data_IF_111273264981
#
_entry.id   IF_111273264981
#
_cell.length_a   1.000
_cell.length_b   1.000
_cell.length_c   1.000
_cell.angle_alpha   90.00
_cell.angle_beta   90.00
_cell.angle_gamma   90.00
#
_symmetry.space_group_name_H-M   'P 1'
#
loop_
_entity.id
_entity.type
_entity.pdbx_description
1 polymer ?
#
# COMPACT_ATOMS: atom_id res chain seq x y z
N UNK A 1 -27.05 -14.37 -5.08
CA UNK A 1 -25.55 -13.49 -5.02
C UNK A 1 -24.79 -14.08 -5.93
N UNK A 2 -24.56 -14.56 -6.93
CA UNK A 2 -23.89 -15.21 -8.11
C UNK A 2 -22.62 -15.26 -8.06
N UNK A 3 -22.07 -16.28 -8.04
CA UNK A 3 -19.89 -16.98 -8.12
C UNK A 3 -19.72 -16.20 -9.22
N UNK A 4 -19.88 -15.07 -10.47
CA UNK A 4 -19.10 -14.82 -11.28
C UNK A 4 -18.76 -13.48 -10.71
N UNK A 5 -18.79 -12.70 -10.29
CA UNK A 5 -18.02 -11.66 -9.41
C UNK A 5 -16.92 -11.71 -8.95
N UNK A 6 -16.61 -13.05 -8.49
CA UNK A 6 -15.33 -13.44 -7.82
C UNK A 6 -13.78 -13.49 -8.15
N UNK A 7 -14.31 -13.63 -9.85
CA UNK A 7 -13.61 -13.99 -11.02
C UNK A 7 -13.30 -12.92 -12.13
N UNK A 8 -13.73 -11.79 -11.91
CA UNK A 8 -13.26 -10.48 -12.63
C UNK A 8 -12.18 -10.04 -11.98
N UNK A 9 -11.44 -9.91 -10.19
CA UNK A 9 -10.55 -9.29 -10.04
C UNK A 9 -9.38 -9.68 -10.29
N UNK A 10 -9.04 -10.98 -11.34
CA UNK A 10 -7.81 -11.12 -11.17
C UNK A 10 -7.59 -11.61 -12.68
N UNK A 11 -8.03 -10.60 -13.85
CA UNK A 11 -7.67 -10.68 -15.41
C UNK A 11 -6.20 -9.89 -15.16
N UNK A 12 -5.06 -10.34 -14.85
CA UNK A 12 -3.90 -9.41 -15.93
C UNK A 12 -3.50 -10.06 -17.02
N UNK A 13 -3.76 -8.94 -18.13
CA UNK A 13 -3.10 -9.74 -19.46
C UNK A 13 -1.90 -10.09 -19.01
N UNK A 14 -1.35 -11.46 -19.09
CA UNK A 14 -0.66 -11.92 -19.50
C UNK A 14 0.63 -13.38 -19.97
N UNK A 15 -0.80 -14.42 -19.22
CA UNK A 15 -0.64 -15.67 -19.10
C UNK A 15 -2.29 -16.82 -18.90
N UNK A 16 -2.38 -16.66 -20.41
CA UNK A 16 -3.28 -17.52 -21.17
C UNK A 16 -2.44 -19.02 -21.25
N UNK A 17 -2.29 -19.64 -21.20
CA UNK A 17 -1.60 -21.22 -21.15
C UNK A 17 -1.61 -22.03 -20.09
N UNK A 18 -2.02 -22.93 -20.11
CA UNK A 18 -1.95 -24.24 -19.05
C UNK A 18 -2.38 -24.13 -17.96
N UNK A 19 -3.82 -24.00 -18.15
CA UNK A 19 -5.08 -24.82 -17.15
C UNK A 19 -5.86 -24.98 -17.36
N UNK A 20 -6.30 -26.18 -18.47
CA UNK A 20 -7.29 -26.24 -19.12
C UNK A 20 -7.95 -28.22 -18.84
N UNK A 21 -7.63 -28.50 -17.43
CA UNK A 21 -8.06 -29.92 -17.11
C UNK A 21 -8.33 -30.13 -15.19
N UNK A 22 -9.23 -30.01 -15.37
CA UNK A 22 -9.73 -30.22 -13.92
C UNK A 22 -11.25 -30.07 -13.71
N UNK A 23 -12.52 -29.85 -14.98
CA UNK A 23 -13.54 -29.93 -14.87
C UNK A 23 -14.50 -30.87 -14.70
N UNK A 24 -13.73 -32.11 -14.44
CA UNK A 24 -14.20 -33.56 -14.50
C UNK A 24 -14.66 -34.68 -13.36
N UNK A 25 -15.00 -34.03 -12.06
CA UNK A 25 -15.78 -34.38 -11.04
C UNK A 25 -16.20 -33.78 -9.93
N UNK A 26 -17.26 -34.45 -9.20
CA UNK A 26 -17.85 -33.67 -8.17
C UNK A 26 -19.23 -33.23 -9.33
N UNK A 27 -20.10 -33.99 -9.24
CA UNK A 27 -21.61 -34.01 -9.42
C UNK A 27 -22.43 -35.12 -7.94
N UNK A 28 -23.60 -34.50 -7.68
CA UNK A 28 -24.17 -35.00 -6.70
C UNK A 28 -24.12 -34.77 -5.31
N UNK A 29 -25.41 -34.32 -4.50
CA UNK A 29 -26.47 -34.82 -4.41
C UNK A 29 -27.56 -33.66 -3.86
N UNK A 30 -28.57 -33.43 -4.69
CA UNK A 30 -29.26 -32.55 -4.02
C UNK A 30 -30.38 -33.34 -2.89
N UNK A 31 -31.04 -32.29 -2.21
CA UNK A 31 -31.98 -32.60 -1.62
C UNK A 31 -32.69 -31.18 -0.71
N UNK A 32 -34.12 -31.01 -1.20
CA UNK A 32 -35.13 -29.83 -1.38
C UNK A 32 -35.04 -29.62 -0.11
N UNK A 33 -35.76 -28.35 0.75
CA UNK A 33 -36.84 -28.04 1.42
C UNK A 33 -36.96 -26.70 1.30
N UNK A 34 -38.29 -26.26 0.78
CA UNK A 34 -39.20 -25.30 1.61
C UNK A 34 -38.93 -23.51 1.25
N UNK A 35 -40.11 -22.80 0.70
CA UNK A 35 -40.44 -21.36 0.39
C UNK A 35 -40.99 -20.80 1.90
N UNK A 36 -39.98 -19.89 2.42
CA UNK A 36 -40.54 -19.52 3.33
C UNK A 36 -40.24 -17.82 3.15
N UNK A 37 -41.61 -16.83 2.45
CA UNK A 37 -41.36 -15.75 2.62
C UNK A 37 -41.39 -14.90 3.50
N UNK A 38 -39.95 -13.82 3.83
CA UNK A 38 -39.82 -13.23 4.95
C UNK A 38 -40.05 -11.45 4.14
N UNK A 39 -40.75 -10.66 4.64
CA UNK A 39 -41.12 -9.61 4.16
C UNK A 39 -39.86 -8.74 5.18
N UNK A 40 -39.12 -7.97 4.72
CA UNK A 40 -38.39 -7.06 5.68
C UNK A 40 -38.80 -5.65 5.57
N UNK A 41 -40.02 -5.99 7.20
CA UNK A 41 -40.67 -4.21 7.44
C UNK A 41 -39.57 -3.24 7.63
N UNK A 42 -39.87 -2.55 6.69
CA UNK A 42 -38.88 -0.88 7.29
C UNK A 42 -39.77 -0.26 8.37
N UNK A 43 -39.33 -0.04 9.23
CA UNK A 43 -39.74 0.79 10.58
C UNK A 43 -39.08 2.19 10.50
N UNK A 44 -39.96 2.93 10.22
CA UNK A 44 -39.91 4.11 10.20
C UNK A 44 -40.23 4.88 11.75
N UNK A 45 -39.11 5.63 12.22
CA UNK A 45 -39.27 6.18 13.40
C UNK A 45 -39.97 7.50 13.18
N UNK A 46 -41.49 7.39 14.09
CA UNK A 46 -41.98 7.93 14.12
C UNK A 46 -41.60 8.73 15.57
N UNK A 47 -41.35 10.34 15.97
CA UNK A 47 -41.15 11.66 16.38
C UNK A 47 -42.44 11.36 18.00
N UNK A 48 -41.32 11.30 18.87
CA UNK A 48 -42.75 11.97 20.21
C UNK A 48 -42.18 12.82 20.79
N UNK A 49 -43.01 13.90 21.79
CA UNK A 49 -41.84 15.44 22.03
C UNK A 49 -41.89 15.32 23.16
N UNK A 50 -40.35 15.92 23.68
CA UNK A 50 -39.63 17.01 24.57
C UNK A 50 -40.66 16.95 26.36
N UNK A 51 -39.23 16.31 26.77
CA UNK A 51 -39.00 16.42 28.40
C UNK A 51 -37.30 16.37 28.52
N UNK A 52 -36.84 17.66 29.12
CA UNK A 52 -35.73 17.74 29.87
C UNK A 52 -34.37 17.06 29.64
N UNK A 53 -33.16 17.87 29.26
CA UNK A 53 -32.04 18.02 30.10
C UNK A 53 -31.31 16.76 29.63
N UNK A 54 -31.02 15.99 28.26
CA UNK A 54 -30.46 15.14 28.27
C UNK A 54 -29.29 15.44 27.33
N UNK A 55 -28.21 15.68 27.49
CA UNK A 55 -26.84 15.81 26.70
C UNK A 55 -27.11 14.74 25.61
N UNK A 56 -27.41 15.48 24.70
CA UNK A 56 -27.52 14.70 23.33
C UNK A 56 -26.36 13.26 23.16
N UNK A 57 -26.77 11.96 22.99
CA UNK A 57 -25.58 10.97 23.58
C UNK A 57 -25.10 10.96 22.05
N UNK A 58 -23.77 11.60 22.03
CA UNK A 58 -23.01 11.80 20.36
C UNK A 58 -22.46 10.41 20.20
N UNK A 59 -23.54 9.78 19.33
CA UNK A 59 -22.87 8.79 18.47
C UNK A 59 -21.79 9.45 17.48
N UNK A 60 -20.95 7.97 17.63
CA UNK A 60 -19.32 7.95 16.72
C UNK A 60 -19.87 6.51 15.90
N UNK A 61 -19.58 7.37 14.64
CA UNK A 61 -19.19 5.67 13.67
C UNK A 61 -18.15 5.24 13.39
N UNK A 62 -18.06 3.43 13.69
CA UNK A 62 -17.07 2.93 14.15
C UNK A 62 -16.68 1.79 13.16
N UNK A 63 -16.01 1.56 12.77
CA UNK A 63 -15.40 0.16 11.95
C UNK A 63 -15.11 -0.93 13.00
N UNK A 64 -15.96 -2.42 12.54
CA UNK A 64 -15.85 -3.29 13.41
C UNK A 64 -15.39 -4.50 12.85
N UNK A 65 -13.84 -4.58 12.76
CA UNK A 65 -12.86 -6.06 11.73
C UNK A 65 -13.29 -6.76 13.07
N UNK A 66 -13.66 -8.09 12.53
CA UNK A 66 -13.63 -9.02 13.28
C UNK A 66 -13.21 -10.90 12.72
N UNK A 67 -12.21 -11.52 13.50
CA UNK A 67 -11.63 -12.45 13.03
C UNK A 67 -12.40 -13.62 12.71
N UNK A 68 -12.66 -14.24 11.69
CA UNK A 68 -13.69 -15.49 11.33
C UNK A 68 -13.27 -16.68 12.16
N UNK A 69 -13.92 -17.33 12.70
CA UNK A 69 -14.26 -17.84 13.69
C UNK A 69 -13.50 -19.50 13.29
N UNK A 70 -12.44 -19.92 14.08
CA UNK A 70 -11.61 -21.34 13.62
C UNK A 70 -10.12 -20.88 13.02
N UNK A 71 -9.98 -19.47 12.38
CA UNK A 71 -9.23 -18.93 11.05
C UNK A 71 -7.48 -19.73 11.85
N UNK A 72 -7.27 -19.00 13.37
CA UNK A 72 -6.03 -19.58 14.30
C UNK A 72 -5.57 -20.93 13.90
N UNK A 73 -6.57 -22.24 14.27
CA UNK A 73 -6.16 -23.54 13.69
C UNK A 73 -5.88 -23.93 12.32
N UNK A 74 -6.44 -22.76 11.34
CA UNK A 74 -6.20 -23.25 10.13
C UNK A 74 -5.12 -22.90 9.58
N UNK A 75 -4.54 -21.62 10.00
CA UNK A 75 -3.17 -21.27 9.67
C UNK A 75 -2.58 -21.89 10.45
N UNK A 76 -2.47 -22.56 11.66
CA UNK A 76 -1.90 -23.74 12.22
C UNK A 76 -1.48 -24.65 11.55
N UNK A 77 -2.55 -25.84 11.31
CA UNK A 77 -2.47 -26.64 9.74
C UNK A 77 -1.93 -26.62 8.82
N UNK A 78 -2.02 -24.99 8.19
CA UNK A 78 -1.02 -25.10 6.86
C UNK A 78 -0.02 -24.78 7.15
N UNK A 79 0.03 -23.97 8.55
CA UNK A 79 1.94 -23.57 8.47
C UNK A 79 2.93 -24.81 8.88
N UNK A 80 2.20 -25.96 9.77
CA UNK A 80 2.67 -27.31 9.49
C UNK A 80 2.67 -28.25 8.64
N UNK A 81 1.74 -28.15 7.41
CA UNK A 81 2.18 -28.87 6.14
C UNK A 81 3.00 -28.10 5.20
N UNK A 82 2.88 -27.10 5.31
CA UNK A 82 4.31 -26.17 4.64
C UNK A 82 5.38 -25.92 4.80
N UNK A 83 5.61 -26.43 6.12
CA UNK A 83 6.91 -27.27 6.60
C UNK A 83 7.35 -27.85 6.42
N UNK A 84 6.10 -29.44 6.37
CA UNK A 84 6.06 -30.46 6.16
C UNK A 84 6.74 -30.65 4.57
N UNK A 85 6.09 -30.04 3.80
CA UNK A 85 6.13 -29.61 2.42
C UNK A 85 7.82 -29.46 2.14
N UNK A 86 8.06 -28.38 2.70
CA UNK A 86 9.22 -27.36 2.67
C UNK A 86 10.67 -28.07 2.94
N UNK A 87 10.24 -29.10 3.87
CA UNK A 87 11.23 -30.19 4.23
C UNK A 87 11.55 -31.50 3.06
N UNK A 88 10.40 -31.77 2.54
CA UNK A 88 10.63 -33.19 1.71
C UNK A 88 11.17 -32.24 0.41
N UNK A 89 10.58 -31.20 -0.14
CA UNK A 89 10.97 -30.61 -1.21
C UNK A 89 12.92 -30.41 -1.12
N UNK A 90 13.09 -29.93 0.07
CA UNK A 90 14.66 -29.78 -0.04
C UNK A 90 15.34 -31.25 0.15
N UNK A 91 14.97 -31.90 0.69
CA UNK A 91 15.67 -33.60 -0.06
C UNK A 91 15.80 -33.75 -1.38
N UNK A 92 15.22 -32.96 -2.23
CA UNK A 92 15.07 -32.95 -3.75
C UNK A 92 16.17 -32.54 -4.20
N UNK A 93 17.57 -32.65 -5.09
CA UNK A 93 18.68 -33.06 -5.72
C UNK A 93 18.03 -31.48 -6.54
N UNK A 94 18.37 -30.62 -6.89
CA UNK A 94 17.84 -29.05 -7.08
C UNK A 94 17.23 -28.20 -6.76
N UNK A 95 16.51 -28.22 -5.58
CA UNK A 95 15.51 -27.41 -5.28
C UNK A 95 16.60 -26.64 -3.75
N UNK A 96 17.42 -27.07 -3.29
CA UNK A 96 18.28 -26.03 -2.57
C UNK A 96 18.37 -24.94 -2.01
N UNK A 97 19.05 -24.11 -3.52
CA UNK A 97 18.62 -23.06 -3.78
C UNK A 97 17.81 -22.32 -3.51
N UNK A 98 16.14 -22.66 -3.70
CA UNK A 98 15.16 -21.97 -3.23
C UNK A 98 14.82 -21.66 -1.44
N UNK A 99 16.04 -22.20 -1.04
CA UNK A 99 15.70 -22.01 0.39
C UNK A 99 14.45 -21.84 1.40
N UNK A 100 14.10 -22.94 1.03
CA UNK A 100 12.10 -23.29 1.22
C UNK A 100 11.79 -23.21 2.98
N UNK A 101 12.35 -23.74 3.62
CA UNK A 101 11.94 -24.06 4.96
C UNK A 101 12.70 -22.24 5.76
N UNK A 102 12.97 -21.36 4.92
CA UNK A 102 13.45 -20.17 5.27
C UNK A 102 12.37 -19.38 5.09
N UNK A 103 11.75 -19.35 3.70
CA UNK A 103 11.28 -18.82 3.55
C UNK A 103 9.20 -18.92 4.28
N UNK A 104 9.17 -20.44 4.47
CA UNK A 104 8.35 -20.55 5.33
C UNK A 104 8.01 -20.12 6.80
N UNK A 105 9.58 -19.85 7.40
CA UNK A 105 9.43 -19.43 8.27
C UNK A 105 9.04 -17.84 9.01
N UNK A 106 9.15 -17.25 7.45
CA UNK A 106 9.64 -15.43 7.35
C UNK A 106 8.07 -15.43 7.08
N UNK A 107 6.99 -16.57 6.30
CA UNK A 107 6.05 -16.46 6.32
C UNK A 107 5.11 -16.63 7.42
N UNK A 108 5.13 -17.63 8.43
CA UNK A 108 4.69 -17.87 9.75
C UNK A 108 4.30 -16.78 10.45
N UNK A 109 5.59 -16.42 10.74
CA UNK A 109 5.88 -14.95 10.92
C UNK A 109 4.95 -13.73 10.93
N UNK A 110 4.73 -13.54 9.75
CA UNK A 110 3.83 -12.84 9.26
C UNK A 110 2.23 -13.22 9.24
N UNK A 111 2.31 -14.58 9.63
CA UNK A 111 0.47 -14.87 9.25
C UNK A 111 0.23 -14.82 10.52
N UNK A 112 1.28 -15.10 11.49
CA UNK A 112 1.04 -14.90 13.17
C UNK A 112 0.78 -13.23 13.81
N UNK A 113 1.39 -12.58 13.18
CA UNK A 113 1.00 -11.42 13.45
C UNK A 113 -0.60 -10.71 12.88
N UNK A 114 -0.94 -11.53 11.18
CA UNK A 114 -2.29 -11.13 10.44
C UNK A 114 -3.42 -11.74 11.71
N UNK A 115 -3.08 -12.63 12.16
CA UNK A 115 -4.31 -13.56 13.23
C UNK A 115 -4.39 -12.81 14.52
N UNK A 116 -3.82 -11.74 14.72
CA UNK A 116 -4.05 -10.99 16.49
C UNK A 116 -3.61 -9.75 15.93
N UNK A 117 -5.14 -9.03 15.57
CA UNK A 117 -5.88 -7.76 15.36
C UNK A 117 -5.32 -6.40 16.37
N UNK A 118 -4.48 -7.11 17.39
CA UNK A 118 -3.89 -6.23 18.52
C UNK A 118 -2.39 -5.42 17.74
N UNK A 119 -1.86 -6.13 16.58
CA UNK A 119 -0.50 -5.87 15.71
C UNK A 119 -1.11 -4.93 14.95
N UNK A 120 -2.19 -5.19 14.35
CA UNK A 120 -2.76 -3.67 13.69
C UNK A 120 -2.99 -2.64 14.11
N UNK A 121 -3.55 -2.35 15.12
CA UNK A 121 -3.95 -1.60 15.85
C UNK A 121 -3.00 -0.82 16.67
N UNK A 122 -1.93 -1.55 17.18
CA UNK A 122 -0.29 -0.94 17.19
C UNK A 122 0.20 0.13 16.26
N UNK A 123 -0.13 -0.78 15.14
CA UNK A 123 0.80 -0.35 13.65
C UNK A 123 -0.19 0.99 13.12
N UNK A 124 -1.20 1.14 13.74
CA UNK A 124 -2.61 2.05 12.90
C UNK A 124 -1.74 3.48 14.32
N UNK A 125 -1.81 2.76 15.48
CA UNK A 125 -1.53 4.39 16.11
C UNK A 125 0.13 4.86 15.89
N UNK A 126 1.09 4.12 15.74
CA UNK A 126 2.46 4.30 15.37
C UNK A 126 2.31 5.34 13.59
N UNK A 127 1.55 4.47 12.96
CA UNK A 127 1.35 5.55 11.62
C UNK A 127 0.56 7.00 12.12
N UNK A 128 -0.38 6.77 12.91
CA UNK A 128 -0.89 8.26 13.50
C UNK A 128 0.14 9.15 13.88
N UNK A 129 0.93 8.75 14.81
CA UNK A 129 1.76 9.63 15.31
C UNK A 129 2.79 9.82 14.32
N UNK A 130 3.63 8.92 13.02
CA UNK A 130 4.48 9.25 12.31
C UNK A 130 3.63 10.45 11.73
N UNK A 131 2.36 10.42 11.55
CA UNK A 131 1.85 10.81 10.35
C UNK A 131 0.95 12.22 10.92
N UNK A 132 1.08 12.73 12.08
CA UNK A 132 0.50 13.41 13.00
C UNK A 132 0.44 15.35 12.49
N UNK A 133 1.58 15.62 11.80
CA UNK A 133 2.26 16.65 11.27
C UNK A 133 2.06 16.61 9.93
N UNK A 134 1.39 15.75 8.81
CA UNK A 134 1.04 15.33 7.61
C UNK A 134 -0.48 15.68 7.58
N UNK A 135 -1.35 17.17 7.36
CA UNK A 135 -2.85 17.44 7.07
C UNK A 135 -3.24 16.30 6.17
N UNK A 136 -2.54 15.93 5.21
CA UNK A 136 -3.07 15.16 3.84
C UNK A 136 -3.31 13.94 3.75
N UNK A 137 -2.49 13.02 5.15
CA UNK A 137 -2.55 11.79 5.55
C UNK A 137 -3.59 11.52 6.62
N UNK A 138 -3.94 10.21 6.55
CA UNK A 138 -5.55 10.08 7.88
C UNK A 138 -4.84 8.59 8.13
N UNK A 139 -4.97 8.15 9.44
CA UNK A 139 -5.56 6.63 9.41
C UNK A 139 -6.37 6.65 10.76
N UNK A 140 -6.86 5.85 10.34
CA UNK A 140 -8.40 5.32 11.89
C UNK A 140 -7.78 5.38 13.35
N UNK A 141 -8.91 5.77 13.72
CA UNK A 141 -8.41 5.71 15.37
C UNK A 141 -9.49 4.44 15.98
N UNK A 142 -7.74 3.31 16.61
CA UNK A 142 -8.17 2.32 17.57
C UNK A 142 -8.57 2.88 18.29
N UNK A 143 -9.97 1.81 18.79
CA UNK A 143 -11.27 2.47 20.02
C UNK A 143 -10.46 1.53 21.50
N UNK A 144 -9.78 2.10 22.21
CA UNK A 144 -9.40 1.08 23.26
C UNK A 144 -10.83 1.28 24.21
N UNK A 145 -11.08 0.30 25.03
CA UNK A 145 -10.47 -1.32 25.13
C UNK A 145 -11.08 -2.24 24.64
N UNK A 146 -12.00 -1.78 23.00
CA UNK A 146 -12.62 -2.75 22.24
C UNK A 146 -11.59 -3.08 21.64
N UNK A 147 -10.09 -3.13 21.47
CA UNK A 147 -9.14 -3.64 20.72
C UNK A 147 -8.75 -5.07 21.73
N UNK A 148 -8.98 -6.39 21.15
CA UNK A 148 -8.47 -7.64 21.52
C UNK A 148 -7.65 -8.28 20.32
N UNK A 149 -7.37 -9.51 20.28
CA UNK A 149 -7.18 -10.47 19.40
C UNK A 149 -7.72 -10.80 18.12
N UNK A 150 -9.22 -10.74 18.44
CA UNK A 150 -10.20 -11.26 17.59
C UNK A 150 -10.94 -10.13 16.91
N UNK A 151 -10.93 -9.09 17.65
CA UNK A 151 -11.55 -7.73 17.34
C UNK A 151 -10.86 -6.16 17.31
N UNK A 152 -10.53 -5.91 16.29
CA UNK A 152 -10.36 -4.13 16.03
C UNK A 152 -11.60 -3.56 15.88
N UNK A 153 -11.85 -2.46 16.87
CA UNK A 153 -12.78 -1.27 16.58
C UNK A 153 -12.34 -0.05 16.64
N UNK A 154 -12.36 0.22 15.50
CA UNK A 154 -11.58 1.79 15.09
C UNK A 154 -12.50 2.95 14.78
N UNK A 155 -12.74 4.01 14.27
CA UNK A 155 -13.28 5.15 14.02
C UNK A 155 -13.44 4.90 12.24
N UNK A 156 -14.94 5.37 11.97
CA UNK A 156 -15.36 4.67 11.01
C UNK A 156 -14.52 6.28 9.77
N UNK A 157 -14.63 5.82 8.51
CA UNK A 157 -13.58 6.69 7.89
C UNK A 157 -14.59 7.36 6.38
N UNK A 158 -15.68 8.19 6.81
CA UNK A 158 -16.27 8.57 5.93
C UNK A 158 -15.69 8.69 4.31
N UNK A 159 -15.18 7.59 3.47
CA UNK A 159 -14.09 8.24 2.35
C UNK A 159 -14.62 7.60 1.06
N UNK A 160 -14.03 7.67 -0.15
CA UNK A 160 -14.03 6.86 -1.28
C UNK A 160 -13.09 5.94 -1.06
N UNK A 161 -12.92 4.59 -2.22
CA UNK A 161 -11.59 3.98 -3.20
C UNK A 161 -10.92 4.72 -3.73
N UNK A 162 -9.59 4.86 -3.30
CA UNK A 162 -9.14 5.72 -4.70
C UNK A 162 -9.30 5.11 -6.25
N UNK A 163 -9.40 3.59 -6.09
CA UNK A 163 -9.94 3.40 -7.83
C UNK A 163 -11.25 4.37 -8.43
N UNK A 164 -12.16 4.75 -7.56
CA UNK A 164 -12.93 5.86 -8.30
C UNK A 164 -12.24 7.22 -9.00
N UNK A 165 -11.08 7.19 -8.41
CA UNK A 165 -10.30 8.46 -8.98
C UNK A 165 -9.28 8.22 -9.85
N UNK A 166 -9.10 6.93 -10.42
CA UNK A 166 -8.49 6.14 -11.50
C UNK A 166 -9.64 6.80 -12.86
N UNK A 167 -10.68 6.68 -12.77
CA UNK A 167 -11.67 6.94 -14.14
C UNK A 167 -11.48 8.25 -15.19
N UNK A 168 -11.41 8.29 -16.29
CA UNK A 168 -11.59 9.39 -17.47
C UNK A 168 -12.30 10.89 -16.85
N UNK A 169 -13.13 10.52 -15.83
CA UNK A 169 -14.08 11.68 -15.56
C UNK A 169 -13.25 12.67 -15.03
N UNK A 170 -12.58 11.98 -14.04
CA UNK A 170 -12.12 13.26 -12.98
C UNK A 170 -11.28 13.91 -13.35
N UNK A 171 -10.99 15.31 -12.79
CA UNK A 171 -9.94 16.37 -13.55
C UNK A 171 -8.40 15.88 -13.14
N UNK A 172 -8.05 16.08 -14.17
CA UNK A 172 -6.26 15.97 -14.08
C UNK A 172 -5.65 16.59 -12.90
N UNK A 173 -5.59 17.45 -12.93
CA UNK A 173 -5.70 18.30 -11.15
C UNK A 173 -5.39 17.71 -10.14
N UNK A 174 -6.91 17.01 -9.82
CA UNK A 174 -6.98 16.13 -8.62
C UNK A 174 -6.33 15.15 -9.02
N UNK A 175 -6.57 14.43 -10.03
CA UNK A 175 -5.64 12.85 -9.98
C UNK A 175 -3.48 13.03 -9.86
N UNK A 176 -3.49 14.39 -10.29
CA UNK A 176 -2.14 15.08 -9.68
C UNK A 176 -1.75 15.12 -8.64
N UNK A 177 -2.74 15.71 -8.06
CA UNK A 177 -2.77 15.87 -6.39
C UNK A 177 -2.78 14.89 -5.47
N UNK A 178 -3.65 13.83 -5.79
CA UNK A 178 -3.39 12.49 -5.13
C UNK A 178 -2.30 11.64 -5.98
N UNK A 179 -1.41 11.55 -6.42
CA UNK A 179 -0.16 10.91 -7.21
C UNK A 179 0.66 11.68 -6.42
N UNK A 180 1.15 13.07 -5.89
CA UNK A 180 1.93 13.55 -5.56
C UNK A 180 1.79 13.24 -3.64
N UNK A 181 0.74 13.08 -3.46
CA UNK A 181 0.44 12.90 -1.98
C UNK A 181 0.47 11.37 -1.58
N UNK A 182 0.07 10.52 -2.45
CA UNK A 182 0.43 9.17 -2.17
C UNK A 182 1.98 8.56 -2.72
N UNK A 183 3.36 9.24 -3.53
CA UNK A 183 4.66 9.01 -3.60
C UNK A 183 5.05 10.41 -2.39
N UNK A 184 4.41 10.98 -1.70
CA UNK A 184 5.26 12.02 -0.75
C UNK A 184 4.97 10.96 0.77
N UNK A 185 4.05 10.48 0.69
CA UNK A 185 3.47 9.73 1.53
C UNK A 185 4.33 7.99 1.87
N UNK A 186 4.29 7.06 1.03
CA UNK A 186 5.44 6.84 0.79
C UNK A 186 6.86 6.44 1.31
N UNK A 187 7.15 8.07 0.45
CA UNK A 187 8.92 8.34 0.36
C UNK A 187 8.90 8.93 2.11
N UNK A 188 8.12 9.17 2.47
CA UNK A 188 8.39 9.86 4.20
C UNK A 188 8.21 8.22 4.90
N UNK A 189 7.47 7.31 4.61
CA UNK A 189 7.58 5.96 5.18
C UNK A 189 8.65 5.41 5.29
N UNK A 190 9.57 5.44 4.01
CA UNK A 190 10.55 4.33 3.90
C UNK A 190 11.80 5.44 4.39
N UNK A 191 11.81 6.81 3.74
CA UNK A 191 13.34 7.70 3.96
C UNK A 191 13.21 7.81 5.75
N UNK A 192 12.30 8.81 6.02
CA UNK A 192 12.24 9.41 7.13
C UNK A 192 11.91 8.54 8.56
N UNK A 193 10.70 7.67 8.01
CA UNK A 193 9.94 7.03 9.71
C UNK A 193 10.58 5.70 9.47
N UNK A 194 11.05 4.70 8.83
CA UNK A 194 11.31 3.41 8.30
C UNK A 194 10.33 3.14 9.00
N UNK A 195 9.03 2.83 8.84
CA UNK A 195 8.30 1.68 8.96
C UNK A 195 7.39 2.00 8.03
N UNK A 196 7.06 1.36 7.18
CA UNK A 196 6.48 0.84 5.90
C UNK A 196 4.92 0.43 6.04
N UNK A 197 4.25 0.86 5.16
CA UNK A 197 2.65 -0.10 5.01
C UNK A 197 3.66 -0.82 3.66
N UNK A 198 3.40 -2.41 4.25
CA UNK A 198 3.64 -3.20 3.24
C UNK A 198 2.70 -3.83 2.75
N UNK A 199 1.33 -3.32 2.39
CA UNK A 199 0.35 -3.97 1.76
C UNK A 199 -0.93 -2.60 1.27
N UNK A 200 0.01 -1.80 1.19
CA UNK A 200 -1.01 -0.49 0.51
C UNK A 200 -1.32 -0.54 -0.86
N UNK A 201 -2.11 -1.64 -0.98
CA UNK A 201 -2.69 -1.52 -2.35
C UNK A 201 -4.17 -0.71 -2.47
N UNK A 202 -4.39 -0.23 -3.72
CA UNK A 202 -5.79 0.23 -3.94
C UNK A 202 -7.15 0.12 -3.18
N UNK A 203 -7.13 -0.97 -2.37
CA UNK A 203 -8.10 -0.92 -1.62
C UNK A 203 -8.28 -0.52 -0.55
N UNK A 204 -6.88 -0.40 0.02
CA UNK A 204 -6.70 0.21 1.29
C UNK A 204 -6.55 1.26 1.68
N UNK A 205 -6.65 1.96 0.47
CA UNK A 205 -6.48 3.43 0.21
C UNK A 205 -7.51 4.58 -0.68
N UNK A 206 -8.27 5.08 0.12
CA UNK A 206 -9.35 5.93 0.73
C UNK A 206 -9.30 7.11 0.63
N UNK A 207 -10.10 8.40 -0.12
CA UNK A 207 -10.09 9.38 -0.73
C UNK A 207 -11.38 10.07 -0.03
N UNK A 208 -10.88 10.47 1.20
CA UNK A 208 -11.79 11.50 1.91
C UNK A 208 -11.75 13.25 1.04
N UNK A 209 -12.40 14.06 0.68
CA UNK A 209 -12.79 15.56 0.13
C UNK A 209 -13.60 15.66 1.95
N UNK A 210 -13.10 16.67 2.39
CA UNK A 210 -13.79 17.46 3.60
C UNK A 210 -14.59 18.58 3.08
N UNK A 211 -15.49 18.49 2.73
CA UNK A 211 -16.46 18.87 1.92
C UNK A 211 -17.99 18.57 2.64
N UNK A 212 -18.65 19.08 3.44
CA UNK A 212 -19.42 18.56 4.30
C UNK A 212 -20.58 18.09 3.42
N UNK A 213 -21.34 16.75 4.52
CA UNK A 213 -22.13 16.48 3.73
C UNK A 213 -23.86 17.12 3.63
N UNK A 214 -24.31 16.91 2.08
CA UNK A 214 -25.26 17.88 1.70
C UNK A 214 -25.75 17.74 0.18
N UNK A 215 -26.46 17.03 0.03
CA UNK A 215 -27.01 16.81 -1.70
C UNK A 215 -26.94 18.41 -2.38
N UNK A 216 -25.86 18.65 -3.30
CA UNK A 216 -26.42 19.00 -4.87
C UNK A 216 -25.21 19.03 -5.64
N UNK A 217 -25.25 18.81 -6.50
CA UNK A 217 -25.03 18.80 -8.03
C UNK A 217 -23.43 20.06 -8.04
N UNK A 218 -22.55 19.63 -8.56
CA UNK A 218 -21.18 20.31 -8.96
C UNK A 218 -21.78 21.05 -10.11
N UNK A 219 -22.77 22.15 -10.46
CA UNK A 219 -22.93 23.11 -11.40
C UNK A 219 -22.25 24.39 -11.01
N UNK A 220 -21.25 24.43 -11.83
CA UNK A 220 -20.03 25.38 -12.04
C UNK A 220 -21.32 26.80 -12.55
N UNK A 221 -21.91 27.75 -11.69
CA UNK A 221 -22.70 28.68 -12.10
C UNK A 221 -22.34 30.20 -11.50
N UNK A 222 -21.25 30.86 -11.63
CA UNK A 222 -21.15 32.26 -11.25
C UNK A 222 -22.21 32.97 -11.80
N UNK A 223 -22.76 33.69 -11.05
CA UNK A 223 -23.72 34.44 -10.77
C UNK A 223 -23.37 35.80 -10.66
N UNK A 224 -22.75 36.62 -11.50
CA UNK A 224 -22.13 38.34 -11.07
C UNK A 224 -23.52 38.73 -11.27
N UNK A 225 -24.10 39.32 -9.91
CA UNK A 225 -25.10 40.39 -9.69
C UNK A 225 -24.33 41.72 -9.65
N UNK A 226 -24.05 42.75 -10.34
CA UNK A 226 -24.29 43.66 -10.09
C UNK A 226 -25.55 44.64 -9.52
N UNK A 227 -25.17 45.03 -8.46
CA UNK A 227 -26.19 45.55 -7.03
C UNK A 227 -25.14 46.66 -6.93
N UNK A 228 -25.17 47.55 -7.77
CA UNK A 228 -24.81 49.19 -7.62
C UNK A 228 -23.67 49.16 -5.74
N UNK A 229 -22.54 49.71 -6.27
CA UNK A 229 -21.39 50.31 -5.40
C UNK A 229 -21.04 49.07 -4.01
N UNK A 230 -21.55 47.77 -3.92
CA UNK A 230 -20.73 47.13 -3.35
C UNK A 230 -20.34 46.02 -4.02
N UNK A 231 -19.13 45.64 -4.33
CA UNK A 231 -18.09 44.58 -4.68
C UNK A 231 -18.24 43.21 -3.38
N UNK A 232 -19.28 42.18 -3.64
CA UNK A 232 -18.92 41.38 -2.63
C UNK A 232 -18.33 40.25 -3.35
N UNK A 233 -16.86 40.47 -2.94
CA UNK A 233 -15.77 38.88 -3.12
C UNK A 233 -16.21 38.35 -1.97
N UNK A 234 -16.91 37.38 -2.74
CA UNK A 234 -17.48 35.81 -2.20
C UNK A 234 -15.93 34.94 -2.18
N UNK A 235 -15.12 34.88 -0.84
CA UNK A 235 -14.12 34.30 -0.93
C UNK A 235 -15.14 33.16 -0.73
N UNK A 236 -14.55 31.71 -1.50
CA UNK A 236 -15.00 30.37 -1.52
C UNK A 236 -14.18 30.17 0.06
N UNK A 237 -14.52 29.21 0.78
CA UNK A 237 -13.66 28.70 1.69
C UNK A 237 -12.39 28.22 0.42
N UNK A 238 -11.83 27.72 1.16
CA UNK A 238 -10.32 26.93 0.85
C UNK A 238 -11.24 25.55 0.13
N UNK A 239 -10.87 25.16 -0.93
CA UNK A 239 -11.54 23.56 -1.23
C UNK A 239 -10.81 22.80 -0.39
N UNK A 240 -12.03 21.88 0.64
CA UNK A 240 -12.00 20.76 1.98
C UNK A 240 -10.71 20.08 1.14
N UNK A 241 -9.85 20.20 2.32
CA UNK A 241 -8.17 19.30 2.77
C UNK A 241 -8.66 18.02 1.63
N UNK A 242 -7.95 17.71 0.78
CA UNK A 242 -8.15 16.26 0.49
C UNK A 242 -7.18 15.25 1.04
N UNK A 243 -7.55 14.24 1.65
CA UNK A 243 -6.88 13.74 2.81
C UNK A 243 -7.44 12.14 2.06
N UNK A 244 -5.78 11.43 2.33
CA UNK A 244 -5.61 9.91 1.73
C UNK A 244 -5.75 9.46 3.16
N UNK A 245 -6.93 8.48 3.26
CA UNK A 245 -7.36 7.58 4.68
C UNK A 245 -6.61 6.49 4.50
N UNK A 246 -5.47 6.09 4.54
CA UNK A 246 -5.01 4.64 4.64
C UNK A 246 -5.72 3.58 6.16
N UNK A 247 -6.04 2.54 4.95
CA UNK A 247 -6.65 1.57 6.15
C UNK A 247 -5.87 0.13 6.06
N UNK A 248 -6.14 -0.91 7.06
CA UNK A 248 -5.49 -2.26 7.46
C UNK A 248 -3.65 -2.26 7.44
N UNK A 249 -3.37 -1.59 8.27
CA UNK A 249 -1.76 -1.51 8.71
C UNK A 249 -1.45 -2.90 9.73
N UNK A 250 -2.03 -4.37 9.01
CA UNK A 250 -1.53 -5.64 9.36
C UNK A 250 -0.42 -5.79 8.83
N UNK A 251 0.15 -5.82 7.73
CA UNK A 251 1.34 -5.59 7.03
C UNK A 251 2.53 -4.54 7.37
N UNK A 252 3.60 -4.65 8.48
CA UNK A 252 4.74 -3.26 8.30
C UNK A 252 5.79 -3.97 8.32
N UNK A 253 6.52 -2.78 6.78
CA UNK A 253 7.73 -3.24 6.85
C UNK A 253 8.85 -2.31 7.70
N UNK A 254 10.02 -2.55 8.02
CA UNK A 254 11.22 -2.14 8.94
C UNK A 254 12.26 -2.47 9.01
N UNK A 255 13.65 -1.71 8.42
CA UNK A 255 14.69 -1.96 8.36
C UNK A 255 15.70 -2.01 9.65
N UNK A 256 16.55 -2.65 9.99
CA UNK A 256 16.76 -2.69 11.11
C UNK A 256 18.55 -1.27 10.73
N UNK A 257 18.77 -1.05 11.85
CA UNK A 257 20.01 0.65 11.28
C UNK A 257 21.34 0.19 10.33
N UNK A 258 21.12 -0.79 10.05
CA UNK A 258 22.46 -1.01 9.41
C UNK A 258 21.79 -1.21 7.97
N UNK A 259 20.69 -1.83 7.80
CA UNK A 259 20.51 -2.37 6.24
C UNK A 259 19.57 -1.13 5.93
N UNK A 260 18.74 -0.20 6.77
CA UNK A 260 18.10 1.48 6.65
C UNK A 260 19.84 2.38 6.29
N UNK A 261 20.90 2.17 7.18
CA UNK A 261 21.58 3.04 6.48
C UNK A 261 22.16 2.52 5.18
N UNK A 262 22.34 1.73 4.49
CA UNK A 262 22.59 0.67 3.42
C UNK A 262 21.35 1.32 2.46
N UNK A 263 20.56 0.75 2.48
CA UNK A 263 19.72 1.49 1.74
C UNK A 263 19.28 2.87 1.03
N UNK A 264 19.60 3.57 2.52
CA UNK A 264 19.58 4.96 1.81
C UNK A 264 20.82 5.10 1.21
N UNK A 265 22.30 4.72 1.66
CA UNK A 265 23.21 4.86 1.07
C UNK A 265 23.17 4.77 -1.02
N UNK A 266 22.59 3.95 -0.92
CA UNK A 266 22.08 3.32 -2.49
C UNK A 266 21.13 4.18 -3.11
N UNK A 267 20.25 4.75 -2.48
CA UNK A 267 19.60 5.61 -2.89
C UNK A 267 20.14 6.64 -3.23
N UNK A 268 20.80 7.08 -2.55
CA UNK A 268 21.50 8.85 -2.30
C UNK A 268 22.65 8.46 -3.35
N UNK A 269 23.26 7.24 -3.63
CA UNK A 269 24.15 7.65 -4.92
C UNK A 269 23.14 7.21 -6.64
N UNK A 270 21.98 7.05 -6.35
CA UNK A 270 21.18 6.46 -7.55
C UNK A 270 21.24 8.35 -7.50
N UNK A 271 20.28 8.86 -7.01
CA UNK A 271 19.91 9.95 -6.99
C UNK A 271 20.83 11.07 -7.65
N UNK A 272 22.10 10.69 -7.36
CA UNK A 272 23.44 11.70 -7.21
C UNK A 272 24.24 11.18 -8.73
N UNK A 273 23.56 10.35 -9.41
CA UNK A 273 24.60 9.27 -10.78
C UNK A 273 25.60 9.10 -10.76
N UNK A 274 25.37 8.46 -9.19
CA UNK A 274 27.09 7.46 -8.92
C UNK A 274 26.81 5.88 -9.60
N UNK A 275 26.10 5.51 -10.31
CA UNK A 275 26.16 3.83 -10.56
C UNK A 275 27.57 3.23 -10.23
N UNK A 276 28.76 3.27 -10.28
CA UNK A 276 29.92 2.77 -9.80
C UNK A 276 29.39 2.64 -8.46
N UNK A 277 29.04 3.69 -7.59
CA UNK A 277 29.20 3.81 -6.10
C UNK A 277 27.88 2.99 -5.62
N UNK A 278 26.87 2.81 -6.44
CA UNK A 278 25.57 2.13 -6.58
C UNK A 278 26.61 0.49 -6.21
N UNK A 279 26.94 0.02 -7.51
CA UNK A 279 27.28 -1.05 -7.30
C UNK A 279 28.29 -1.82 -6.25
N UNK A 280 29.11 -0.70 -5.86
CA UNK A 280 29.93 -0.63 -4.38
C UNK A 280 29.14 -0.86 -3.24
N UNK A 281 28.25 -0.13 -2.73
CA UNK A 281 27.27 -0.47 -1.75
C UNK A 281 26.50 -1.72 -1.99
N UNK A 282 26.19 -2.13 -3.49
CA UNK A 282 25.48 -3.78 -2.88
C UNK A 282 26.94 -4.49 -3.11
N UNK A 283 27.93 -4.75 -3.46
CA UNK A 283 28.90 -5.99 -3.04
C UNK A 283 29.21 -5.78 -1.86
N UNK A 284 29.47 -4.52 -0.90
CA UNK A 284 30.08 -4.65 0.11
C UNK A 284 28.77 -4.95 1.40
N UNK A 285 27.78 -5.03 1.24
CA UNK A 285 26.89 -5.14 1.96
C UNK A 285 25.79 -6.10 1.37
N UNK A 286 26.17 -7.13 0.46
CA UNK A 286 25.90 -8.68 0.07
C UNK A 286 26.49 -9.42 1.39
N UNK A 287 25.74 -10.60 1.93
CA UNK A 287 26.35 -11.19 2.96
C UNK A 287 26.82 -12.21 2.35
N UNK A 288 26.91 -12.47 1.18
CA UNK A 288 27.36 -13.63 0.34
C UNK A 288 27.50 -12.77 -1.35
N UNK A 289 29.04 -12.46 -1.36
CA UNK A 289 29.02 -12.15 -2.70
C UNK A 289 29.93 -12.85 -3.55
N UNK A 290 29.53 -13.87 -4.59
CA UNK A 290 30.08 -14.88 -5.07
C UNK A 290 30.61 -13.95 -6.84
N UNK A 291 30.26 -12.60 -6.80
CA UNK A 291 30.71 -12.08 -7.87
C UNK A 291 31.98 -12.38 -8.49
N UNK A 292 32.44 -12.63 -9.69
CA UNK A 292 33.77 -13.04 -10.35
C UNK A 292 34.46 -11.74 -11.02
N UNK A 293 32.92 -10.95 -11.72
CA UNK A 293 33.62 -9.84 -12.78
C UNK A 293 33.06 -8.43 -11.99
N UNK A 294 33.48 -7.98 -10.60
CA UNK A 294 33.52 -6.63 -9.91
C UNK A 294 33.39 -5.49 -11.01
N UNK A 295 34.64 -5.44 -11.90
CA UNK A 295 35.03 -4.41 -12.67
C UNK A 295 33.61 -4.27 -13.78
N UNK A 296 33.49 -5.23 -14.05
CA UNK A 296 31.96 -5.57 -15.56
C UNK A 296 30.51 -5.13 -14.62
N UNK A 297 30.43 -5.12 -13.33
CA UNK A 297 29.41 -5.27 -12.80
C UNK A 297 29.30 -3.79 -12.11
N UNK A 298 30.05 -2.92 -11.81
CA UNK A 298 30.36 -1.97 -11.76
C UNK A 298 30.21 -0.87 -12.75
N UNK A 299 30.62 -0.90 -13.91
CA UNK A 299 30.40 -1.14 -15.37
C UNK A 299 28.76 -0.39 -15.71
N UNK A 300 28.59 -1.84 -15.87
CA UNK A 300 26.46 -2.41 -16.29
C UNK A 300 26.13 -1.27 -15.10
N UNK A 301 25.97 -1.43 -14.08
CA UNK A 301 25.31 -0.60 -12.80
C UNK A 301 25.52 1.39 -13.28
N UNK A 302 26.90 1.21 -13.55
CA UNK A 302 26.77 2.70 -13.90
C UNK A 302 26.36 3.12 -15.51
N UNK A 303 26.69 2.33 -16.37
CA UNK A 303 25.30 2.60 -17.56
C UNK A 303 24.00 2.22 -17.02
N UNK A 304 23.43 1.11 -16.34
CA UNK A 304 22.19 1.38 -16.29
C UNK A 304 21.48 2.27 -15.07
N UNK A 305 22.06 3.19 -14.12
CA UNK A 305 22.05 4.44 -13.67
C UNK A 305 21.69 5.58 -14.28
N UNK A 306 23.11 6.21 -15.35
CA UNK A 306 22.83 6.48 -16.00
C UNK A 306 21.98 6.57 -17.32
N UNK A 307 21.44 5.35 -17.38
CA UNK A 307 19.91 5.15 -18.21
C UNK A 307 19.41 5.63 -18.04
N UNK A 308 18.49 5.80 -16.70
CA UNK A 308 17.87 5.79 -15.42
C UNK A 308 17.56 7.36 -15.59
N UNK A 309 18.73 8.16 -14.96
CA UNK A 309 18.67 9.45 -14.84
C UNK A 309 18.91 10.41 -16.16
N UNK A 310 19.25 9.92 -17.25
CA UNK A 310 19.58 10.64 -18.82
C UNK A 310 18.32 11.24 -18.76
N UNK A 311 17.03 9.81 -19.37
CA UNK A 311 15.75 10.44 -19.47
C UNK A 311 15.17 11.50 -18.78
N UNK A 312 15.42 12.22 -18.09
CA UNK A 312 14.79 13.27 -17.60
C UNK A 312 14.17 14.30 -18.75
N UNK A 313 13.29 13.95 -19.50
CA UNK A 313 12.56 15.05 -19.46
C UNK A 313 10.74 14.86 -19.28
N UNK A 314 10.10 13.51 -19.07
CA UNK A 314 9.12 12.95 -18.80
C UNK A 314 9.28 11.66 -18.14
N UNK A 315 8.06 11.24 -17.23
CA UNK A 315 8.22 10.20 -17.02
C UNK A 315 7.46 8.81 -17.40
N UNK A 316 6.50 9.52 -18.52
CA UNK A 316 6.02 8.12 -19.51
C UNK A 316 7.08 7.32 -19.79
N UNK A 317 8.33 7.36 -19.37
CA UNK A 317 9.45 6.74 -20.21
C UNK A 317 10.21 5.52 -19.27
N UNK A 318 10.71 5.77 -17.64
CA UNK A 318 11.48 5.39 -17.05
C UNK A 318 10.62 5.09 -15.95
N UNK A 319 10.12 3.34 -16.02
CA UNK A 319 9.44 2.67 -14.58
C UNK A 319 10.13 2.24 -13.71
N UNK A 320 9.93 2.57 -12.43
CA UNK A 320 10.94 2.29 -11.47
C UNK A 320 10.80 0.39 -11.48
N UNK A 321 9.86 -0.28 -11.71
CA UNK A 321 9.65 -1.02 -11.72
C UNK A 321 10.66 -2.14 -13.11
N UNK A 322 10.24 -1.15 -14.20
CA UNK A 322 11.70 -1.92 -15.03
C UNK A 322 13.34 -1.88 -15.13
N UNK A 323 13.53 -0.62 -13.61
CA UNK A 323 14.75 -0.16 -13.07
C UNK A 323 15.25 -1.00 -12.36
N UNK A 324 14.34 -1.21 -11.41
CA UNK A 324 14.28 -2.48 -10.52
C UNK A 324 14.62 -3.55 -10.91
N UNK A 325 13.78 -4.37 -11.99
CA UNK A 325 13.80 -5.46 -12.82
C UNK A 325 15.30 -5.56 -13.35
N UNK A 326 16.18 -4.30 -13.89
CA UNK A 326 16.94 -4.69 -14.35
C UNK A 326 18.41 -4.69 -13.76
N UNK A 327 18.11 -4.05 -12.48
CA UNK A 327 19.16 -4.18 -10.94
C UNK A 327 19.25 -5.76 -10.88
N UNK A 328 17.67 -5.91 -10.87
CA UNK A 328 17.59 -7.55 -10.27
C UNK A 328 18.60 -8.48 -11.19
N UNK A 329 17.87 -8.17 -12.45
CA UNK A 329 18.77 -8.63 -13.29
C UNK A 329 19.94 -9.08 -13.19
N UNK A 330 20.84 -7.80 -13.08
CA UNK A 330 22.25 -7.71 -12.90
C UNK A 330 22.42 -8.71 -11.32
N UNK A 331 21.75 -8.12 -10.62
CA UNK A 331 22.31 -9.08 -9.19
C UNK A 331 22.11 -10.57 -9.31
N UNK A 332 21.33 -11.38 -10.70
CA UNK A 332 21.13 -12.56 -10.48
C UNK A 332 22.18 -13.09 -11.47
N UNK A 333 22.75 -12.20 -12.71
CA UNK A 333 23.99 -12.41 -13.77
C UNK A 333 24.87 -12.36 -12.92
N UNK A 334 25.52 -11.65 -11.80
CA UNK A 334 26.55 -11.65 -11.38
C UNK A 334 26.65 -12.04 -9.45
N UNK A 335 25.32 -13.17 -9.44
CA UNK A 335 25.39 -13.97 -8.41
C UNK A 335 25.70 -13.29 -6.56
N UNK A 336 25.10 -11.69 -7.01
CA UNK A 336 25.10 -10.83 -6.38
C UNK A 336 23.71 -11.46 -4.77
N UNK A 337 23.76 -11.60 -3.61
CA UNK A 337 22.63 -11.91 -2.94
C UNK A 337 22.05 -10.64 -2.30
N UNK A 338 20.46 -10.40 -2.36
CA UNK A 338 20.52 -8.99 -1.21
C UNK A 338 19.59 -9.88 -0.46
N UNK A 339 19.51 -9.01 0.44
CA UNK A 339 19.15 -9.33 2.01
C UNK A 339 17.11 -9.40 1.78
N UNK A 340 16.46 -9.69 2.57
CA UNK A 340 15.04 -9.97 2.43
C UNK A 340 14.21 -8.88 2.72
N UNK A 341 15.16 -8.56 3.66
CA UNK A 341 14.20 -6.99 4.45
C UNK A 341 13.72 -6.62 3.26
N UNK A 342 15.11 -5.91 2.21
CA UNK A 342 14.39 -5.51 1.17
C UNK A 342 13.80 -5.71 0.39
N UNK A 343 13.18 -6.61 -0.06
CA UNK A 343 11.97 -7.17 -0.90
C UNK A 343 10.62 -6.35 -0.63
N UNK A 344 10.56 -6.84 0.64
CA UNK A 344 9.04 -5.91 1.38
C UNK A 344 8.99 -4.04 1.14
N UNK A 345 9.89 -3.56 1.22
CA UNK A 345 9.88 -2.18 0.73
C UNK A 345 9.74 -2.10 -0.31
N UNK A 346 10.52 -2.91 -1.78
CA UNK A 346 10.72 -2.68 -2.87
C UNK A 346 9.35 -2.93 -3.58
N UNK A 347 8.47 -4.11 -2.66
CA UNK A 347 7.34 -4.06 -3.45
C UNK A 347 6.51 -3.24 -3.17
N UNK A 348 6.54 -2.51 -1.58
CA UNK A 348 5.62 -1.18 -1.51
C UNK A 348 5.92 -0.39 -2.40
N UNK A 349 7.05 -0.41 -2.49
CA UNK A 349 7.68 1.47 -3.83
C UNK A 349 6.58 1.09 -5.25
N UNK A 350 6.82 -0.42 -5.45
CA UNK A 350 6.48 -0.97 -6.51
C UNK A 350 4.92 -0.95 -7.02
N UNK A 351 4.17 -1.29 -5.89
CA UNK A 351 2.73 -0.90 -5.87
C UNK A 351 2.36 0.40 -5.87
N UNK A 352 2.83 1.19 -5.15
CA UNK A 352 2.45 2.57 -5.29
C UNK A 352 2.80 3.39 -6.36
N UNK A 353 3.94 2.93 -6.58
CA UNK A 353 4.64 3.67 -7.67
C UNK A 353 3.67 3.54 -9.17
N UNK A 354 3.26 2.44 -9.40
CA UNK A 354 2.54 1.73 -10.42
C UNK A 354 1.00 2.30 -10.06
N UNK A 355 0.40 2.52 -9.05
CA UNK A 355 -0.91 4.07 -8.69
C UNK A 355 -0.71 5.15 -8.74
N UNK A 356 0.30 5.52 -8.56
CA UNK A 356 1.29 6.85 -8.81
C UNK A 356 1.10 7.24 -10.76
N UNK A 357 1.43 6.57 -10.87
CA UNK A 357 1.66 6.53 -12.60
C UNK A 357 0.46 6.44 -13.13
N UNK A 358 -0.71 5.29 -12.55
CA UNK A 358 -2.09 5.62 -12.96
C UNK A 358 -2.84 6.74 -12.65
N UNK A 359 -2.30 8.01 -11.97
CA UNK A 359 -2.97 8.93 -11.48
C UNK A 359 -2.01 10.09 -12.46
N UNK A 360 -0.59 10.12 -12.44
CA UNK A 360 -0.05 11.12 -12.89
C UNK A 360 1.30 10.50 -13.65
N UNK A 361 1.07 9.95 -14.75
CA UNK A 361 2.11 9.75 -15.60
C UNK A 361 2.91 10.55 -15.88
N UNK A 362 3.67 12.15 -15.34
CA UNK A 362 4.57 13.26 -15.82
C UNK A 362 5.11 13.25 -14.36
N UNK A 363 4.51 12.19 -12.81
CA UNK A 363 5.40 12.55 -11.54
C UNK A 363 6.90 12.46 -11.16
N UNK A 364 7.41 13.28 -11.13
CA UNK A 364 8.77 12.69 -10.73
C UNK A 364 9.05 12.56 -9.23
N UNK A 365 9.37 10.94 -9.32
CA UNK A 365 9.58 10.46 -8.01
C UNK A 365 10.91 10.72 -7.03
N UNK A 366 12.00 10.97 -7.76
CA UNK A 366 13.20 11.51 -8.01
C UNK A 366 13.34 12.28 -7.52
N UNK A 367 12.95 13.74 -8.03
CA UNK A 367 12.61 14.75 -7.71
C UNK A 367 12.33 15.16 -6.44
N UNK A 368 11.04 14.11 -5.87
CA UNK A 368 10.48 14.42 -4.67
C UNK A 368 11.23 13.71 -3.72
N UNK A 369 12.20 12.49 -3.75
CA UNK A 369 12.73 12.01 -2.78
C UNK A 369 14.33 12.84 -2.72
N UNK A 370 14.91 13.53 -3.47
CA UNK A 370 16.36 14.14 -3.88
C UNK A 370 15.96 15.15 -2.13
N UNK A 371 15.11 15.81 -1.40
CA UNK A 371 15.24 16.84 -0.47
C UNK A 371 15.61 15.59 0.91
N UNK A 372 14.48 14.78 1.02
CA UNK A 372 14.72 13.49 2.10
C UNK A 372 15.49 13.06 1.76
N UNK A 373 16.10 12.70 0.81
CA UNK A 373 17.90 11.78 1.01
C UNK A 373 18.46 12.93 1.06
N UNK A 374 18.93 14.19 0.57
CA UNK A 374 20.20 14.73 0.88
C UNK A 374 19.99 15.91 1.79
N UNK A 375 18.96 16.28 2.55
CA UNK A 375 19.14 17.26 3.82
C UNK A 375 19.61 16.84 4.97
N UNK A 376 19.91 15.53 5.47
CA UNK A 376 20.62 14.12 6.60
C UNK A 376 21.70 14.47 6.10
N UNK A 377 22.27 14.35 4.76
CA UNK A 377 23.64 14.80 4.18
C UNK A 377 24.46 15.54 5.51
N UNK A 378 24.01 16.94 5.20
CA UNK A 378 24.57 18.16 5.40
C UNK A 378 24.95 18.15 7.04
N UNK A 379 24.22 17.68 7.86
CA UNK A 379 24.39 17.42 9.07
C UNK A 379 25.08 16.32 9.70
N UNK A 380 25.72 15.78 8.75
CA UNK A 380 26.75 14.62 9.23
C UNK A 380 28.17 14.84 9.01
N UNK A 381 28.84 16.02 8.38
CA UNK A 381 29.53 16.66 8.29
C UNK A 381 30.04 17.64 8.63
#
# INVERSE_FOLDING_TARGET
>A
MEREDMLEAWEILGLKGVLGTFRGLWKGKEDEEDEGHHETRERSYTDAPNGDGTEKEHLIPVAIKVLHPGIRRQVEIDMLLMRAGSWLINCLPGFKWLSLPEIVEEFEVLMTKQIDLRFEANNIEKFRENFKDVDFVKFPTPLRPFVTRSILVETFEESEPISNYLRPEVPLKVKQRIARMGVETLLKMVFVDNFVHADLHPGNILLQCSGGGGDNDPQERVTLTDLCDTVVVSMRPAPAPLQLVLLDAGIVAQLNDRDRRNFRAVFTAVVLRQGEQVAELILNHARTNECQDVPRFKKEMAELVDHALSNTLSLGKVQVTDLLSRVFGLLITHKVKLESNFASIVFAIMVLEGLGRSLDPNLDILELAKPLLLKNAASLL
#
